data_IF_994409388937
#
_entry.id   IF_994409388937
#
_cell.length_a   1.000
_cell.length_b   1.000
_cell.length_c   1.000
_cell.angle_alpha   90.00
_cell.angle_beta   90.00
_cell.angle_gamma   90.00
#
_symmetry.space_group_name_H-M   'P 1'
#
loop_
_entity.id
_entity.type
_entity.pdbx_description
1 polymer ?
#
# COMPACT_ATOMS: atom_id res chain seq x y z
N UNK A 1 17.90 -17.30 16.95
CA UNK A 1 17.53 -17.75 15.78
C UNK A 1 18.44 -16.87 14.90
N UNK A 2 18.96 -17.14 13.62
CA UNK A 2 19.10 -16.28 12.41
C UNK A 2 18.42 -16.25 11.58
N UNK A 3 17.75 -14.64 11.83
CA UNK A 3 16.79 -14.10 10.73
C UNK A 3 17.44 -13.90 9.80
N UNK A 4 17.35 -15.07 8.66
CA UNK A 4 18.09 -14.70 7.32
C UNK A 4 16.77 -14.16 6.09
N UNK A 5 17.58 -13.12 6.28
CA UNK A 5 16.95 -12.33 5.08
C UNK A 5 16.80 -13.06 3.59
N UNK A 6 15.85 -13.87 3.50
CA UNK A 6 16.28 -14.76 2.42
C UNK A 6 15.47 -14.07 1.33
N UNK A 7 15.66 -14.02 0.08
CA UNK A 7 15.80 -12.90 -1.46
C UNK A 7 13.93 -13.13 -1.48
N UNK A 8 13.54 -11.84 -1.91
CA UNK A 8 12.47 -11.42 -2.32
C UNK A 8 10.97 -12.30 -2.26
N UNK A 9 10.18 -11.99 -1.43
CA UNK A 9 9.04 -12.85 -1.02
C UNK A 9 7.95 -13.36 -1.90
N UNK A 10 8.19 -14.70 -2.85
CA UNK A 10 6.92 -14.96 -3.79
C UNK A 10 5.77 -14.96 -2.75
N UNK A 11 5.25 -14.50 -3.22
CA UNK A 11 3.47 -14.19 -2.60
C UNK A 11 2.86 -15.50 -3.14
N UNK A 12 2.06 -15.86 -2.09
CA UNK A 12 1.39 -17.51 -2.59
C UNK A 12 0.48 -16.24 -3.45
N UNK A 13 -0.27 -17.04 -4.87
CA UNK A 13 -1.26 -16.78 -5.55
C UNK A 13 -2.76 -16.59 -4.66
N UNK A 14 -3.00 -17.46 -3.84
CA UNK A 14 -3.79 -17.93 -2.93
C UNK A 14 -3.55 -17.45 -1.13
N UNK A 15 -2.67 -16.48 -1.28
CA UNK A 15 -2.29 -15.99 0.21
C UNK A 15 -3.01 -14.92 1.03
N UNK A 16 -3.18 -14.74 2.32
CA UNK A 16 -4.36 -13.71 2.39
C UNK A 16 -4.29 -12.40 2.27
N UNK A 17 -3.16 -11.89 1.89
CA UNK A 17 -3.29 -10.43 1.29
C UNK A 17 -4.54 -10.66 -0.15
N UNK A 18 -4.28 -11.58 -0.62
CA UNK A 18 -5.50 -11.62 -1.56
C UNK A 18 -7.08 -12.25 -1.41
N UNK A 19 -6.53 -12.73 -0.12
CA UNK A 19 -8.33 -13.77 0.31
C UNK A 19 -9.30 -12.97 -0.16
N UNK A 20 -9.48 -11.72 0.40
CA UNK A 20 -11.22 -11.22 -0.14
C UNK A 20 -11.45 -11.30 -1.61
N UNK A 21 -10.56 -10.93 -1.92
CA UNK A 21 -10.52 -10.76 -3.83
C UNK A 21 -10.76 -12.55 -4.21
N UNK A 22 -10.01 -13.24 -3.76
CA UNK A 22 -10.37 -14.83 -4.11
C UNK A 22 -11.45 -14.91 -3.66
N UNK A 23 -12.03 -14.91 -2.96
CA UNK A 23 -13.65 -15.11 -2.21
C UNK A 23 -14.78 -14.43 -3.45
N UNK A 24 -14.93 -13.53 -3.76
CA UNK A 24 -15.31 -12.89 -4.75
C UNK A 24 -15.18 -12.94 -6.20
N UNK A 25 -13.89 -12.75 -6.42
CA UNK A 25 -13.27 -12.83 -7.81
C UNK A 25 -12.22 -13.82 -7.90
N UNK A 26 -12.39 -15.17 -8.12
CA UNK A 26 -11.72 -16.32 -8.09
C UNK A 26 -10.81 -16.18 -9.69
N UNK A 27 -11.61 -15.65 -10.60
CA UNK A 27 -11.04 -15.74 -12.02
C UNK A 27 -9.55 -14.05 -11.93
N UNK A 28 -9.76 -13.61 -10.79
CA UNK A 28 -8.44 -12.94 -10.75
C UNK A 28 -7.15 -13.46 -10.57
N UNK A 29 -7.24 -14.57 -9.77
CA UNK A 29 -6.33 -15.22 -9.90
C UNK A 29 -5.34 -15.38 -11.12
N UNK A 30 -6.21 -16.37 -12.17
CA UNK A 30 -5.52 -16.13 -13.62
C UNK A 30 -5.38 -15.51 -14.17
N UNK A 31 -6.09 -14.13 -14.50
CA UNK A 31 -6.00 -12.76 -14.74
C UNK A 31 -4.34 -12.19 -14.50
N UNK A 32 -4.50 -11.97 -13.19
CA UNK A 32 -3.22 -11.31 -12.28
C UNK A 32 -2.19 -12.41 -12.88
N UNK A 33 -2.28 -14.02 -13.01
CA UNK A 33 -0.60 -14.42 -13.28
C UNK A 33 -0.67 -14.34 -14.69
N UNK A 34 -1.46 -13.88 -16.13
CA UNK A 34 -0.94 -13.80 -16.90
C UNK A 34 -0.46 -12.34 -17.18
N UNK A 35 -0.27 -11.65 -16.39
CA UNK A 35 1.00 -10.06 -16.14
C UNK A 35 1.63 -10.24 -16.25
N UNK A 36 2.27 -9.70 -16.62
CA UNK A 36 4.15 -9.86 -16.70
C UNK A 36 4.70 -10.05 -15.27
N UNK A 37 5.62 -10.28 -14.93
CA UNK A 37 6.22 -10.44 -13.18
C UNK A 37 6.34 -9.05 -12.75
N UNK A 38 6.66 -8.22 -13.54
CA UNK A 38 6.85 -6.88 -12.82
C UNK A 38 5.25 -6.14 -12.26
N UNK A 39 4.13 -6.40 -13.26
CA UNK A 39 3.16 -5.86 -13.04
C UNK A 39 2.31 -6.75 -11.84
N UNK A 40 2.91 -7.70 -11.38
CA UNK A 40 2.30 -8.39 -10.37
C UNK A 40 3.02 -7.69 -9.11
N UNK A 41 4.24 -7.21 -8.85
CA UNK A 41 5.01 -6.54 -7.59
C UNK A 41 4.17 -5.35 -7.06
N UNK A 42 4.06 -5.14 -5.87
CA UNK A 42 3.96 -4.28 -4.88
C UNK A 42 4.41 -2.86 -5.46
N UNK A 43 3.56 -1.72 -5.90
CA UNK A 43 4.13 -0.79 -6.36
C UNK A 43 5.36 0.37 -5.08
N UNK A 44 5.99 1.13 -6.17
CA UNK A 44 6.70 1.76 -4.67
C UNK A 44 6.21 2.95 -3.47
N UNK A 45 4.50 3.29 -3.74
CA UNK A 45 4.17 3.16 -2.44
C UNK A 45 3.64 2.30 -1.20
N UNK A 46 4.26 1.07 -1.54
CA UNK A 46 4.54 -0.27 -0.57
C UNK A 46 5.61 -0.15 -0.26
N UNK A 47 6.57 0.26 -0.45
CA UNK A 47 8.52 0.29 0.09
C UNK A 47 8.23 0.87 1.28
N UNK A 48 7.32 1.76 1.67
CA UNK A 48 7.60 2.73 3.06
C UNK A 48 7.03 1.62 4.00
N UNK A 49 5.55 1.12 3.46
CA UNK A 49 4.55 0.12 4.23
C UNK A 49 5.86 -1.37 5.01
N UNK A 50 6.08 -1.68 4.14
CA UNK A 50 7.57 -2.27 4.06
C UNK A 50 8.95 -2.92 4.35
N UNK A 51 9.07 -1.06 4.22
CA UNK A 51 10.00 -1.01 5.04
C UNK A 51 10.12 -0.86 6.95
N UNK A 52 8.63 -0.50 7.24
CA UNK A 52 7.53 -0.13 8.73
C UNK A 52 7.66 -1.21 9.56
N UNK A 53 7.10 -2.50 8.28
CA UNK A 53 6.74 -3.52 8.48
C UNK A 53 8.05 -4.21 9.48
N UNK A 54 9.30 -4.80 8.45
CA UNK A 54 10.48 -4.60 8.86
C UNK A 54 11.11 -4.24 10.24
N UNK A 55 10.87 -2.91 10.04
CA UNK A 55 11.58 -1.79 11.50
C UNK A 55 10.42 -2.39 12.77
N UNK A 56 8.97 -2.35 12.80
CA UNK A 56 8.93 -3.21 14.28
C UNK A 56 9.06 -4.53 14.01
N UNK A 57 8.77 -5.26 13.21
CA UNK A 57 9.59 -6.82 13.18
C UNK A 57 11.29 -6.43 14.15
N UNK A 58 11.82 -5.89 13.72
CA UNK A 58 13.34 -5.24 14.41
C UNK A 58 13.18 -5.01 15.75
N UNK A 59 12.01 -4.59 16.21
CA UNK A 59 11.90 -3.74 17.83
C UNK A 59 11.07 -4.65 18.50
N UNK A 60 10.58 -5.64 17.79
CA UNK A 60 9.81 -6.67 18.70
C UNK A 60 10.42 -8.02 18.83
N UNK A 61 11.90 -8.05 18.29
CA UNK A 61 12.60 -9.35 17.98
C UNK A 61 13.43 -9.46 19.49
N UNK A 62 13.47 -10.80 19.78
CA UNK A 62 13.93 -11.20 21.53
C UNK A 62 15.43 -10.34 21.55
N UNK A 63 16.04 -10.47 20.45
CA UNK A 63 17.32 -9.75 21.08
C UNK A 63 17.82 -8.62 20.73
N UNK A 64 16.78 -7.74 19.79
CA UNK A 64 16.89 -6.60 19.95
C UNK A 64 17.02 -6.17 21.05
N UNK A 65 17.52 -5.18 21.62
CA UNK A 65 18.21 -3.78 22.18
C UNK A 65 17.88 -2.69 21.54
N UNK A 66 17.17 -2.56 20.38
CA UNK A 66 17.04 -1.53 19.65
C UNK A 66 15.80 -0.57 19.98
N UNK A 67 16.13 0.89 20.48
CA UNK A 67 15.55 2.21 20.70
C UNK A 67 14.80 2.63 19.45
N UNK A 68 13.57 2.82 19.67
CA UNK A 68 12.22 3.15 18.56
C UNK A 68 13.35 4.44 17.90
N UNK A 69 13.73 5.46 18.87
CA UNK A 69 14.27 6.33 18.09
C UNK A 69 15.71 6.00 17.41
N UNK A 70 16.26 4.79 17.36
CA UNK A 70 17.87 5.15 16.48
C UNK A 70 17.22 4.59 15.29
N UNK A 71 16.08 4.31 14.42
CA UNK A 71 15.36 4.00 13.34
C UNK A 71 15.37 4.85 12.62
N UNK A 72 15.16 6.35 13.26
CA UNK A 72 15.37 7.41 12.29
C UNK A 72 16.50 7.74 11.63
N UNK A 73 16.55 7.35 10.42
CA UNK A 73 17.34 7.71 8.97
C UNK A 73 17.78 6.78 8.71
N UNK A 74 17.79 5.25 9.28
CA UNK A 74 18.09 3.49 8.76
C UNK A 74 17.20 3.67 7.74
N UNK A 75 17.71 3.30 6.77
CA UNK A 75 17.25 2.61 5.27
C UNK A 75 16.51 1.16 5.72
N UNK A 76 15.45 0.93 5.25
CA UNK A 76 14.95 -0.44 4.71
C UNK A 76 14.29 -0.71 3.40
N UNK A 77 15.27 -1.31 2.67
CA UNK A 77 15.10 -1.67 0.86
C UNK A 77 15.09 -0.11 0.64
N UNK A 78 14.10 0.28 -0.10
CA UNK A 78 13.89 1.47 -0.70
C UNK A 78 14.01 2.75 -0.14
N UNK A 79 13.23 2.41 1.50
CA UNK A 79 12.55 3.29 2.36
C UNK A 79 13.55 3.59 3.22
N UNK A 80 13.63 5.08 3.55
CA UNK A 80 14.66 5.70 4.60
C UNK A 80 13.21 6.01 5.72
N UNK A 81 13.68 5.41 7.01
CA UNK A 81 12.48 5.91 8.15
C UNK A 81 13.14 7.50 8.54
N UNK A 82 11.68 8.28 8.75
CA UNK A 82 11.63 9.35 8.69
C UNK A 82 10.98 9.18 10.50
N UNK A 83 11.74 10.27 11.47
CA UNK A 83 11.13 10.77 12.51
C UNK A 83 9.62 10.83 12.73
N UNK A 84 8.70 11.55 11.58
CA UNK A 84 7.30 11.21 11.32
C UNK A 84 6.88 9.91 11.51
N UNK A 85 7.48 8.72 10.74
CA UNK A 85 7.10 7.38 10.94
C UNK A 85 7.29 6.67 12.21
N UNK A 86 8.35 7.24 13.10
CA UNK A 86 8.62 7.30 14.52
C UNK A 86 7.46 7.22 15.03
N UNK A 87 7.15 8.98 14.98
CA UNK A 87 6.14 9.31 15.70
C UNK A 87 4.53 8.76 16.02
N UNK A 88 4.71 8.53 14.38
CA UNK A 88 2.95 8.61 13.92
C UNK A 88 2.83 7.26 13.88
N UNK A 89 3.83 6.37 13.23
CA UNK A 89 3.18 4.70 13.28
C UNK A 89 4.00 3.57 13.96
N UNK A 90 5.35 3.73 14.02
CA UNK A 90 6.61 2.64 14.85
C UNK A 90 6.06 3.00 16.46
N UNK A 91 6.15 4.53 16.56
CA UNK A 91 6.25 4.17 18.43
C UNK A 91 4.54 3.95 18.94
N UNK A 92 3.61 4.22 18.51
CA UNK A 92 2.30 3.53 18.86
C UNK A 92 1.80 2.44 18.68
N UNK A 93 2.54 1.73 16.94
CA UNK A 93 2.19 0.49 17.34
C UNK A 93 3.07 -0.50 18.41
N UNK A 94 4.49 -0.09 18.73
CA UNK A 94 5.19 -0.34 19.54
C UNK A 94 4.83 -0.65 21.24
N UNK A 95 4.24 0.31 21.28
CA UNK A 95 3.30 0.68 22.17
C UNK A 95 1.91 -0.17 22.96
N UNK A 96 1.15 -0.52 22.00
CA UNK A 96 0.28 -0.91 21.62
C UNK A 96 0.95 -2.85 22.17
N UNK A 97 1.69 -3.02 20.96
CA UNK A 97 2.23 -4.83 21.36
C UNK A 97 2.62 -4.69 21.90
N UNK A 98 3.49 -3.87 23.22
CA UNK A 98 4.16 -3.66 24.24
C UNK A 98 3.14 -4.13 25.63
N UNK A 99 1.88 -3.77 25.35
CA UNK A 99 1.15 -4.46 26.26
C UNK A 99 0.59 -5.45 26.60
N UNK A 100 0.42 -6.17 25.33
CA UNK A 100 0.05 -7.35 25.20
C UNK A 100 1.47 -8.20 25.32
N UNK A 101 2.80 -8.29 25.03
CA UNK A 101 3.93 -8.74 25.51
C UNK A 101 4.25 -8.87 26.86
N UNK A 102 4.01 -7.49 27.78
CA UNK A 102 4.70 -7.45 28.75
C UNK A 102 3.14 -8.25 29.99
N UNK A 103 2.17 -8.66 29.22
CA UNK A 103 1.55 -9.92 29.95
C UNK A 103 2.29 -11.20 30.48
N UNK A 104 1.95 -11.31 32.05
CA UNK A 104 2.73 -12.65 32.48
C UNK A 104 2.54 -13.95 31.58
N UNK A 105 3.30 -14.96 31.06
CA UNK A 105 3.01 -16.19 30.38
C UNK A 105 2.69 -15.69 28.70
N UNK A 106 2.49 -14.83 28.23
CA UNK A 106 2.58 -14.26 27.02
C UNK A 106 3.85 -15.23 25.90
N UNK A 107 3.61 -15.88 25.27
CA UNK A 107 4.57 -15.91 23.90
C UNK A 107 4.08 -15.65 22.52
N UNK A 108 4.93 -15.60 22.01
CA UNK A 108 4.51 -14.84 20.79
C UNK A 108 5.43 -15.29 19.39
N UNK A 109 5.01 -14.81 18.16
CA UNK A 109 5.62 -15.12 16.76
C UNK A 109 5.70 -14.38 15.81
N UNK A 110 6.73 -13.74 15.58
CA UNK A 110 7.46 -12.93 14.96
C UNK A 110 7.27 -13.27 13.12
N UNK A 111 6.74 -12.57 12.26
CA UNK A 111 6.86 -12.93 11.06
C UNK A 111 6.63 -14.46 10.34
N UNK A 112 5.75 -15.04 11.21
CA UNK A 112 5.37 -16.52 11.21
C UNK A 112 4.65 -16.60 9.64
N UNK A 113 5.94 -17.69 8.99
CA UNK A 113 5.47 -18.44 7.93
C UNK A 113 4.32 -19.40 8.58
N UNK A 114 3.09 -19.53 7.65
CA UNK A 114 2.09 -20.61 7.97
C UNK A 114 1.38 -20.59 6.85
N UNK A 115 0.95 -22.24 6.95
CA UNK A 115 0.25 -22.73 5.22
C UNK A 115 -0.98 -22.74 5.84
N UNK A 116 -1.73 -22.80 4.91
CA UNK A 116 -3.17 -23.02 4.68
C UNK A 116 -3.65 -24.49 4.29
N UNK A 117 -4.82 -24.85 5.28
CA UNK A 117 -5.16 -26.14 5.23
C UNK A 117 -5.42 -26.51 3.67
N UNK A 118 -5.36 -27.74 3.64
CA UNK A 118 -5.91 -28.30 1.87
C UNK A 118 -5.86 -27.45 0.45
N UNK A 119 -5.25 -26.71 0.61
CA UNK A 119 -4.75 -26.44 -0.89
C UNK A 119 -3.12 -26.17 -0.76
N UNK A 120 -2.49 -27.06 -1.60
CA UNK A 120 -1.33 -27.08 -1.99
C UNK A 120 -0.87 -25.90 -1.96
N UNK A 121 0.72 -25.70 -1.77
CA UNK A 121 1.72 -24.24 -2.15
C UNK A 121 0.69 -23.19 -2.00
N UNK A 122 -0.53 -23.14 -1.01
CA UNK A 122 -0.80 -22.08 -0.21
C UNK A 122 -0.33 -21.51 1.03
N UNK A 123 0.67 -20.22 1.13
CA UNK A 123 0.61 -19.84 2.53
C UNK A 123 1.10 -18.28 2.59
N UNK A 124 0.98 -18.35 3.36
CA UNK A 124 1.29 -16.56 4.01
C UNK A 124 2.17 -16.52 4.97
N UNK A 125 2.59 -15.50 5.55
CA UNK A 125 3.00 -14.72 6.91
C UNK A 125 2.35 -13.80 7.45
N UNK A 126 2.21 -14.48 8.66
CA UNK A 126 1.20 -13.48 9.87
C UNK A 126 2.68 -12.57 10.84
N UNK A 127 2.04 -11.18 10.38
CA UNK A 127 3.19 -10.20 11.11
C UNK A 127 3.27 -10.58 12.75
N UNK A 128 2.10 -10.69 13.33
CA UNK A 128 2.37 -11.53 14.63
C UNK A 128 1.39 -12.29 15.41
N UNK A 129 1.68 -13.15 16.07
CA UNK A 129 0.61 -14.21 16.83
C UNK A 129 0.97 -13.52 18.15
N UNK A 130 0.24 -13.27 19.29
CA UNK A 130 0.35 -13.40 20.70
C UNK A 130 -0.16 -14.34 21.39
N UNK A 131 0.01 -15.67 22.20
CA UNK A 131 -0.57 -16.64 23.02
C UNK A 131 -0.39 -15.92 24.34
N UNK A 132 -1.62 -15.66 24.89
CA UNK A 132 -1.52 -15.47 26.43
C UNK A 132 -2.81 -16.54 27.22
N UNK A 133 -2.50 -17.37 27.64
CA UNK A 133 -3.46 -18.46 28.37
C UNK A 133 -4.24 -19.18 27.60
N UNK A 134 -5.00 -19.06 27.19
CA UNK A 134 -6.31 -20.14 26.17
C UNK A 134 -6.48 -18.71 24.75
N UNK A 135 -6.28 -17.91 24.91
CA UNK A 135 -6.34 -16.84 24.20
C UNK A 135 -5.07 -16.70 22.96
N UNK A 136 -5.48 -16.64 21.62
CA UNK A 136 -4.73 -16.15 20.97
C UNK A 136 -4.64 -15.13 20.02
N UNK A 137 -4.40 -14.27 19.66
CA UNK A 137 -3.99 -13.00 19.14
C UNK A 137 -3.34 -12.88 17.39
N UNK A 138 -4.19 -12.84 17.08
CA UNK A 138 -3.52 -12.88 15.19
C UNK A 138 -3.53 -10.92 14.78
N UNK A 139 -2.54 -10.06 14.79
CA UNK A 139 -2.23 -9.32 14.52
C UNK A 139 -1.44 -9.37 13.17
N UNK A 140 -1.98 -8.35 12.34
CA UNK A 140 -1.78 -7.88 11.19
C UNK A 140 -1.16 -6.40 11.07
N UNK A 141 -0.37 -5.81 10.66
CA UNK A 141 0.10 -4.41 10.81
C UNK A 141 -0.02 -3.74 9.25
N UNK A 142 -0.96 -2.72 9.17
CA UNK A 142 -1.03 -1.69 8.63
C UNK A 142 -0.41 -0.44 8.71
N UNK A 143 1.22 -0.12 8.08
CA UNK A 143 1.57 1.40 7.80
C UNK A 143 1.34 1.80 6.30
N UNK A 144 0.37 1.57 5.47
CA UNK A 144 0.33 2.27 4.22
C UNK A 144 -0.34 3.45 4.88
N UNK A 145 -0.58 4.60 4.43
CA UNK A 145 -0.88 5.62 4.46
C UNK A 145 -2.32 5.75 3.32
N UNK A 146 -3.52 5.72 3.59
CA UNK A 146 -4.66 5.26 2.99
C UNK A 146 -5.83 4.46 3.44
N UNK A 147 -6.44 3.94 2.91
CA UNK A 147 -7.85 3.67 3.02
C UNK A 147 -7.84 2.98 4.48
N UNK A 148 -8.57 2.89 5.21
CA UNK A 148 -8.82 2.10 6.69
C UNK A 148 -9.25 0.84 6.00
N UNK A 149 -8.54 0.46 6.96
CA UNK A 149 -8.64 -1.27 6.90
C UNK A 149 -9.20 -1.78 8.84
N UNK A 150 -10.13 -2.29 8.26
CA UNK A 150 -10.99 -2.91 9.73
C UNK A 150 -10.92 -4.30 10.01
N UNK A 151 -11.11 -5.04 11.16
CA UNK A 151 -11.02 -6.43 11.57
C UNK A 151 -12.35 -6.70 11.26
N UNK A 152 -13.10 -6.15 11.58
CA UNK A 152 -14.65 -6.13 11.10
C UNK A 152 -15.14 -4.72 10.18
N UNK A 153 -15.92 -5.15 9.00
CA UNK A 153 -16.32 -4.17 8.29
C UNK A 153 -17.74 -4.30 7.56
N UNK A 154 -18.54 -3.28 7.66
CA UNK A 154 -19.78 -3.43 6.70
C UNK A 154 -20.07 -3.72 5.45
N UNK A 155 -20.59 -4.90 4.96
CA UNK A 155 -20.46 -5.22 3.54
C UNK A 155 -22.27 -4.94 2.81
N UNK A 156 -22.68 -4.01 2.61
CA UNK A 156 -24.79 -3.88 2.60
C UNK A 156 -25.03 -3.75 4.19
N UNK A 157 -25.83 -4.31 4.28
CA UNK A 157 -26.40 -4.27 5.48
C UNK A 157 -25.85 -6.21 6.90
N UNK A 158 -24.79 -6.50 6.40
CA UNK A 158 -24.11 -7.56 6.93
C UNK A 158 -22.61 -6.99 7.62
N UNK A 159 -22.01 -6.92 8.29
CA UNK A 159 -20.74 -7.23 9.06
C UNK A 159 -19.69 -8.71 8.39
N UNK A 160 -18.60 -8.02 7.64
CA UNK A 160 -17.75 -8.95 7.32
C UNK A 160 -16.36 -9.19 7.79
N UNK A 161 -16.32 -9.92 8.01
CA UNK A 161 -14.98 -10.23 9.22
C UNK A 161 -13.67 -10.18 8.12
N UNK A 162 -12.56 -9.90 8.17
CA UNK A 162 -11.50 -9.57 7.54
C UNK A 162 -10.84 -10.55 6.88
N UNK A 163 -11.18 -11.14 5.65
CA UNK A 163 -10.84 -12.31 5.17
C UNK A 163 -9.28 -12.54 5.06
N UNK A 164 -7.95 -11.69 5.01
CA UNK A 164 -6.82 -11.89 5.37
C UNK A 164 -6.53 -12.28 6.75
N UNK A 165 -6.99 -11.53 7.76
CA UNK A 165 -6.80 -12.07 8.93
C UNK A 165 -7.86 -13.52 9.51
N UNK A 166 -8.65 -13.87 8.69
CA UNK A 166 -9.30 -15.06 9.08
C UNK A 166 -8.49 -16.39 7.90
N UNK A 167 -7.51 -15.63 7.17
CA UNK A 167 -6.95 -16.93 6.20
C UNK A 167 -5.79 -17.14 7.50
N UNK A 168 -5.25 -16.09 8.01
CA UNK A 168 -4.01 -16.01 8.83
C UNK A 168 -4.38 -17.21 10.18
N UNK A 169 -5.42 -16.37 10.48
CA UNK A 169 -5.73 -17.73 12.01
C UNK A 169 -6.03 -19.48 11.57
N UNK A 170 -6.41 -19.60 10.15
CA UNK A 170 -6.94 -20.37 9.34
C UNK A 170 -5.92 -21.29 9.62
N UNK A 171 -4.50 -20.61 8.76
CA UNK A 171 -3.31 -21.14 8.35
C UNK A 171 -2.20 -21.17 9.91
N UNK A 172 -2.48 -20.67 10.67
CA UNK A 172 -1.42 -20.40 11.96
C UNK A 172 -2.17 -21.76 13.05
N UNK A 173 -3.51 -21.90 12.91
CA UNK A 173 -3.71 -22.94 13.48
C UNK A 173 -3.51 -24.73 12.98
N UNK A 174 -3.75 -24.15 11.34
CA UNK A 174 -2.71 -25.67 10.61
C UNK A 174 -1.40 -25.91 11.22
N UNK A 175 -0.54 -24.64 10.89
CA UNK A 175 0.84 -25.13 10.85
C UNK A 175 1.34 -24.93 12.72
N UNK A 176 0.77 -24.30 13.64
CA UNK A 176 1.15 -24.60 15.03
C UNK A 176 0.18 -25.21 15.77
N UNK A 177 -0.14 -26.54 15.65
CA UNK A 177 -1.66 -27.09 16.01
C UNK A 177 -1.18 -27.36 17.58
N UNK A 178 -0.10 -27.50 18.31
CA UNK A 178 0.05 -27.83 19.50
C UNK A 178 -0.32 -26.61 20.64
N UNK A 179 0.36 -25.21 19.54
CA UNK A 179 -0.18 -23.71 20.09
C UNK A 179 -1.87 -23.53 20.20
N UNK A 180 -2.30 -24.22 19.47
CA UNK A 180 -3.64 -24.04 18.74
C UNK A 180 -4.58 -25.22 19.86
N UNK A 181 -4.14 -26.22 20.29
CA UNK A 181 -4.88 -27.26 21.03
C UNK A 181 -5.79 -27.32 22.07
N UNK A 182 -4.63 -25.65 22.95
CA UNK A 182 -5.89 -25.67 24.40
C UNK A 182 -6.44 -23.67 23.93
N UNK A 183 -6.11 -23.50 22.30
CA UNK A 183 -6.87 -21.82 22.67
C UNK A 183 -8.28 -22.08 22.29
N UNK A 184 -9.43 -21.25 23.39
CA UNK A 184 -10.57 -20.82 23.28
C UNK A 184 -11.02 -19.48 22.47
N UNK A 185 -10.16 -18.64 22.58
CA UNK A 185 -10.54 -17.60 21.98
C UNK A 185 -9.32 -17.04 20.89
N UNK A 186 -10.01 -16.41 19.82
CA UNK A 186 -9.54 -16.45 18.56
C UNK A 186 -9.39 -14.84 18.29
N UNK A 187 -8.56 -13.72 18.55
CA UNK A 187 -8.41 -12.62 18.27
C UNK A 187 -8.34 -11.85 17.24
N UNK A 188 -8.78 -11.16 16.00
CA UNK A 188 -8.37 -10.70 15.23
C UNK A 188 -7.82 -9.54 14.98
N UNK A 189 -6.69 -8.61 14.71
CA UNK A 189 -6.48 -7.49 15.01
C UNK A 189 -5.88 -6.57 13.80
N UNK A 190 -6.64 -5.73 13.38
CA UNK A 190 -5.77 -4.82 12.43
C UNK A 190 -5.28 -3.69 13.59
N UNK A 191 -4.13 -3.53 13.19
CA UNK A 191 -3.14 -2.51 13.94
C UNK A 191 -2.96 -1.16 12.80
N UNK A 192 -3.84 -0.52 12.59
CA UNK A 192 -3.18 0.66 11.73
C UNK A 192 -3.47 2.34 12.50
N UNK A 193 -2.05 2.92 12.74
CA UNK A 193 -1.86 3.40 13.77
C UNK A 193 -1.78 4.87 12.74
N UNK A 194 -2.12 5.38 11.20
CA UNK A 194 -2.02 6.20 10.27
C UNK A 194 -3.37 5.58 9.05
N UNK A 195 -4.29 6.15 9.29
CA UNK A 195 -5.08 6.03 7.94
C UNK A 195 -5.33 7.83 7.74
N UNK A 196 -6.41 7.77 6.53
CA UNK A 196 -7.09 8.86 5.78
C UNK A 196 -8.02 9.66 6.79
N UNK A 197 -8.75 8.49 7.68
CA UNK A 197 -9.45 8.52 8.54
C UNK A 197 -9.12 9.15 10.09
N UNK A 198 -9.46 10.52 10.48
CA UNK A 198 -8.43 11.34 11.23
C UNK A 198 -8.92 10.69 12.19
N UNK A 199 -10.19 10.27 12.44
CA UNK A 199 -10.73 10.06 14.01
C UNK A 199 -11.12 8.57 13.92
N UNK A 200 -10.85 7.84 13.26
CA UNK A 200 -10.52 6.23 13.31
C UNK A 200 -9.83 5.47 14.45
N UNK A 201 -9.64 4.44 15.00
CA UNK A 201 -9.67 4.24 16.24
C UNK A 201 -7.84 3.56 15.60
N UNK A 202 -6.75 3.22 15.92
CA UNK A 202 -5.70 2.75 15.84
C UNK A 202 -5.64 1.13 15.40
N UNK A 203 -6.33 0.59 16.83
CA UNK A 203 -6.75 -1.04 16.65
C UNK A 203 -8.53 -1.10 16.48
N UNK A 204 -8.61 -2.65 15.21
CA UNK A 204 -9.64 -2.58 14.98
C UNK A 204 -9.79 -4.22 15.71
N UNK A 205 -10.49 -4.54 16.06
CA UNK A 205 -10.38 -6.37 16.60
C UNK A 205 -12.12 -6.88 16.47
N UNK A 206 -11.99 -8.14 16.56
CA UNK A 206 -13.28 -9.16 16.38
C UNK A 206 -12.79 -10.24 16.73
N UNK A 207 -13.39 -10.61 17.79
CA UNK A 207 -13.38 -12.57 18.27
C UNK A 207 -13.97 -13.41 17.65
N UNK A 208 -13.27 -14.73 17.16
CA UNK A 208 -13.85 -15.49 16.25
C UNK A 208 -13.63 -16.78 17.24
N UNK A 209 -14.68 -18.10 16.56
CA UNK A 209 -14.95 -19.54 17.18
C UNK A 209 -13.92 -20.38 16.45
N UNK A 210 -13.51 -21.24 16.75
CA UNK A 210 -12.98 -22.68 15.89
C UNK A 210 -13.89 -22.90 14.74
N UNK A 211 -15.30 -22.98 15.12
CA UNK A 211 -16.41 -23.07 13.93
C UNK A 211 -16.02 -21.92 12.70
N UNK A 212 -16.32 -20.99 12.99
CA UNK A 212 -15.91 -19.53 12.23
C UNK A 212 -14.90 -19.93 11.41
N UNK A 213 -13.69 -20.37 11.78
CA UNK A 213 -12.38 -20.57 11.24
C UNK A 213 -12.85 -22.12 10.24
N UNK A 214 -13.46 -23.14 10.64
CA UNK A 214 -13.73 -24.23 9.56
C UNK A 214 -14.84 -23.65 8.80
N UNK A 215 -15.61 -22.89 9.02
CA UNK A 215 -16.98 -22.43 7.91
C UNK A 215 -15.63 -21.79 7.02
N UNK A 216 -14.87 -20.73 7.23
CA UNK A 216 -14.28 -19.73 6.19
C UNK A 216 -13.19 -20.82 5.71
N UNK A 217 -12.24 -21.96 6.14
CA UNK A 217 -11.45 -22.44 5.50
C UNK A 217 -12.27 -23.29 4.29
N UNK A 218 -13.73 -23.79 5.06
CA UNK A 218 -14.39 -24.25 3.30
C UNK A 218 -14.54 -23.57 2.26
N UNK A 219 -15.26 -22.45 2.51
CA UNK A 219 -15.65 -21.69 1.75
C UNK A 219 -14.11 -20.99 0.67
N UNK A 220 -13.56 -21.15 1.67
CA UNK A 220 -11.96 -20.19 0.87
C UNK A 220 -11.40 -21.59 -0.10
N UNK A 221 -11.37 -22.57 0.57
CA UNK A 221 -10.87 -23.81 -0.58
C UNK A 221 -11.77 -24.10 -1.54
N UNK A 222 -13.20 -23.76 -1.47
CA UNK A 222 -13.75 -23.98 -2.58
C UNK A 222 -13.99 -22.83 -3.45
N UNK A 223 -13.78 -21.67 -3.06
CA UNK A 223 -12.83 -20.24 -3.75
C UNK A 223 -11.72 -20.81 -5.00
N UNK A 224 -10.60 -22.04 -3.94
CA UNK A 224 -9.72 -21.76 -4.56
C UNK A 224 -9.74 -22.91 -5.34
N UNK A 225 -10.66 -23.59 -5.54
CA UNK A 225 -10.90 -24.76 -6.52
C UNK A 225 -11.64 -24.19 -7.44
N UNK A 226 -12.47 -23.29 -7.38
CA UNK A 226 -13.37 -22.54 -8.64
C UNK A 226 -12.11 -21.19 -9.08
N UNK A 227 -10.98 -20.93 -8.59
CA UNK A 227 -10.08 -20.25 -9.42
C UNK A 227 -9.95 -20.89 -10.31
N UNK A 228 -9.43 -22.01 -10.17
CA UNK A 228 -8.58 -23.43 -10.93
C UNK A 228 -9.10 -23.83 -11.91
N UNK A 229 -10.39 -24.15 -11.92
CA UNK A 229 -11.25 -24.65 -12.86
C UNK A 229 -11.33 -23.80 -14.52
N UNK A 230 -11.85 -23.99 -15.47
CA UNK A 230 -11.84 -23.72 -16.65
C UNK A 230 -12.41 -22.51 -16.83
N UNK A 231 -13.46 -21.96 -16.22
CA UNK A 231 -14.42 -21.16 -16.28
C UNK A 231 -14.97 -20.49 -15.14
N UNK A 232 -13.97 -19.68 -14.08
CA UNK A 232 -14.29 -19.42 -12.56
C UNK A 232 -14.82 -17.69 -12.58
N UNK A 233 -15.77 -17.53 -11.98
CA UNK A 233 -16.40 -16.25 -11.64
C UNK A 233 -15.69 -15.19 -11.39
N UNK A 234 -16.03 -14.50 -12.49
CA UNK A 234 -15.59 -12.88 -12.47
C UNK A 234 -16.51 -12.13 -12.07
N UNK A 235 -16.35 -11.27 -11.25
CA UNK A 235 -17.09 -10.38 -10.58
C UNK A 235 -16.42 -8.93 -10.23
N UNK A 236 -17.03 -7.95 -10.52
CA UNK A 236 -16.76 -6.32 -10.36
C UNK A 236 -16.94 -6.22 -8.64
N UNK A 237 -16.20 -5.41 -7.88
CA UNK A 237 -16.55 -5.23 -6.55
C UNK A 237 -15.46 -4.06 -5.80
N UNK A 238 -15.59 -3.90 -4.83
CA UNK A 238 -14.50 -3.22 -3.99
C UNK A 238 -12.86 -3.61 -4.36
N UNK A 239 -13.18 -4.58 -4.17
CA UNK A 239 -11.79 -5.66 -4.18
C UNK A 239 -11.25 -5.70 -5.43
N UNK A 240 -11.43 -4.91 -6.81
CA UNK A 240 -10.91 -4.55 -7.90
C UNK A 240 -10.09 -3.16 -7.39
N UNK A 241 -9.68 -2.70 -6.24
CA UNK A 241 -9.37 -1.37 -6.08
C UNK A 241 -7.82 -1.57 -6.06
N UNK A 242 -7.79 -2.61 -5.62
CA UNK A 242 -5.97 -3.07 -5.48
C UNK A 242 -5.57 -4.67 -6.59
N UNK A 243 -6.44 -4.75 -7.31
CA UNK A 243 -6.42 -5.89 -8.31
C UNK A 243 -5.30 -5.78 -9.65
N UNK A 244 -4.14 -6.05 -9.81
CA UNK A 244 -3.37 -6.08 -10.73
C UNK A 244 -4.15 -6.13 -11.80
N UNK A 245 -4.97 -6.94 -12.41
CA UNK A 245 -5.23 -7.57 -13.50
C UNK A 245 -6.44 -6.42 -14.20
N UNK A 246 -6.90 -5.52 -13.07
CA UNK A 246 -7.88 -4.64 -14.02
C UNK A 246 -7.80 -3.97 -15.03
N UNK A 247 -7.05 -3.74 -15.56
CA UNK A 247 -6.61 -2.74 -16.99
C UNK A 247 -7.02 -3.85 -17.92
N UNK A 248 -6.54 -5.24 -17.68
CA UNK A 248 -6.96 -6.75 -19.13
C UNK A 248 -8.53 -7.09 -18.40
N UNK A 249 -8.69 -6.35 -17.25
CA UNK A 249 -10.17 -7.67 -16.94
C UNK A 249 -11.56 -7.34 -17.79
N UNK A 250 -11.86 -8.09 -17.95
CA UNK A 250 -13.09 -8.35 -19.09
C UNK A 250 -14.57 -7.40 -18.69
N UNK A 251 -14.73 -7.78 -17.51
CA UNK A 251 -15.56 -7.37 -16.50
C UNK A 251 -15.36 -5.78 -16.51
N UNK A 252 -14.20 -4.85 -16.71
CA UNK A 252 -13.52 -3.70 -16.55
C UNK A 252 -13.38 -2.90 -17.84
N UNK A 253 -13.35 -3.67 -19.04
CA UNK A 253 -12.93 -3.24 -20.36
C UNK A 253 -14.04 -3.62 -21.26
N UNK A 254 -15.04 -4.19 -20.82
CA UNK A 254 -17.07 -4.57 -21.46
C UNK A 254 -17.26 -2.94 -21.25
N UNK A 255 -17.08 -2.42 -20.33
CA UNK A 255 -18.41 -1.27 -20.61
C UNK A 255 -17.57 0.04 -21.48
N UNK A 256 -16.29 0.04 -21.94
CA UNK A 256 -15.75 1.02 -22.53
C UNK A 256 -16.31 0.70 -23.82
N UNK A 257 -16.93 -0.53 -24.67
CA UNK A 257 -17.06 -1.04 -25.53
C UNK A 257 -18.45 -0.73 -25.56
N UNK A 258 -19.41 -0.60 -24.51
CA UNK A 258 -20.67 -0.20 -24.36
C UNK A 258 -20.61 1.23 -24.92
N UNK A 259 -19.89 1.76 -23.74
CA UNK A 259 -19.81 3.43 -24.08
C UNK A 259 -19.51 3.87 -25.95
N UNK A 260 -18.13 3.35 -26.08
CA UNK A 260 -17.88 3.27 -27.84
C UNK A 260 -19.48 2.69 -28.46
N UNK A 261 -20.43 2.17 -28.50
CA UNK A 261 -21.72 2.13 -28.70
C UNK A 261 -22.67 3.15 -28.34
N UNK A 262 -22.82 3.78 -27.68
CA UNK A 262 -23.80 4.41 -26.88
C UNK A 262 -23.60 6.22 -27.17
N UNK A 263 -22.02 6.15 -28.14
CA UNK A 263 -21.46 7.41 -28.89
C UNK A 263 -21.66 7.68 -30.09
N UNK A 264 -22.49 6.43 -30.67
CA UNK A 264 -22.62 6.45 -31.86
C UNK A 264 -23.86 7.22 -32.49
N UNK A 265 -23.69 7.75 -33.58
CA UNK A 265 -25.10 8.90 -33.72
C UNK A 265 -26.31 8.10 -34.13
N UNK A 266 -27.04 8.31 -33.12
CA UNK A 266 -28.51 8.04 -33.50
C UNK A 266 -28.98 8.91 -34.30
N UNK A 267 -29.73 8.93 -34.82
CA UNK A 267 -30.47 9.71 -35.61
C UNK A 267 -31.94 9.76 -35.73
N UNK A 268 -32.34 9.25 -34.20
CA UNK A 268 -33.98 9.61 -33.78
C UNK A 268 -33.83 10.28 -32.29
N UNK A 269 -35.00 10.84 -32.37
CA UNK A 269 -35.61 11.50 -31.06
C UNK A 269 -35.87 10.34 -30.19
N UNK A 270 -35.05 10.49 -28.94
CA UNK A 270 -34.88 9.38 -27.74
C UNK A 270 -36.05 10.41 -26.79
N UNK A 271 -37.02 9.46 -26.51
CA UNK A 271 -38.38 9.80 -25.50
C UNK A 271 -37.79 10.12 -24.08
N UNK A 272 -38.18 10.79 -23.54
CA UNK A 272 -37.33 11.74 -22.10
C UNK A 272 -37.03 10.22 -21.38
N UNK A 273 -38.05 9.47 -21.10
CA UNK A 273 -37.43 8.37 -20.02
C UNK A 273 -36.33 7.29 -20.45
N UNK A 274 -36.32 7.30 -21.42
CA UNK A 274 -34.85 6.29 -22.27
C UNK A 274 -33.86 7.36 -22.64
N UNK A 275 -33.76 8.86 -22.64
CA UNK A 275 -33.09 9.18 -22.28
C UNK A 275 -32.23 9.59 -21.25
N UNK A 276 -33.10 9.54 -19.93
CA UNK A 276 -33.06 9.57 -18.31
C UNK A 276 -31.76 8.30 -18.01
N UNK A 277 -32.48 7.08 -18.73
CA UNK A 277 -31.71 5.82 -18.56
C UNK A 277 -30.74 6.03 -19.15
N UNK A 278 -30.45 6.51 -20.37
CA UNK A 278 -29.37 6.73 -21.17
C UNK A 278 -28.34 7.28 -20.40
N UNK A 279 -28.60 8.49 -19.31
CA UNK A 279 -28.32 9.18 -18.57
C UNK A 279 -27.43 8.61 -17.82
N UNK A 280 -28.18 7.50 -17.10
CA UNK A 280 -27.89 6.70 -16.04
C UNK A 280 -26.99 6.47 -16.11
N UNK A 281 -27.17 5.32 -17.10
CA UNK A 281 -26.41 4.60 -17.52
C UNK A 281 -24.78 4.97 -18.13
N UNK A 282 -24.84 5.96 -18.64
CA UNK A 282 -23.80 6.80 -19.20
C UNK A 282 -22.47 7.12 -18.03
N UNK A 283 -23.20 7.45 -16.85
CA UNK A 283 -23.02 8.54 -15.69
C UNK A 283 -22.31 7.13 -15.20
N UNK A 284 -22.53 6.13 -15.26
CA UNK A 284 -22.04 4.45 -14.73
C UNK A 284 -21.02 3.80 -15.44
N UNK A 285 -20.65 4.08 -16.38
CA UNK A 285 -20.01 3.95 -17.79
C UNK A 285 -18.53 5.00 -17.56
N UNK A 286 -18.83 6.07 -16.99
CA UNK A 286 -18.39 7.25 -17.32
C UNK A 286 -17.28 7.07 -16.16
N UNK A 287 -17.65 6.30 -14.75
CA UNK A 287 -16.92 6.43 -13.57
C UNK A 287 -15.94 4.84 -13.76
N UNK A 288 -16.83 4.04 -14.51
CA UNK A 288 -15.99 3.00 -14.94
C UNK A 288 -14.47 3.13 -15.76
N UNK A 289 -14.63 4.00 -16.52
CA UNK A 289 -13.49 4.50 -17.38
C UNK A 289 -12.59 5.32 -16.43
N UNK A 290 -13.52 5.89 -15.67
CA UNK A 290 -12.01 6.74 -14.93
C UNK A 290 -11.29 5.69 -13.93
N UNK A 291 -12.18 4.71 -13.90
CA UNK A 291 -11.02 3.17 -12.55
C UNK A 291 -10.10 2.73 -13.52
N UNK A 292 -10.53 2.49 -15.19
CA UNK A 292 -9.88 1.78 -15.95
C UNK A 292 -8.57 2.60 -16.04
N UNK A 293 -8.90 4.60 -16.68
CA UNK A 293 -7.94 5.27 -17.11
C UNK A 293 -6.61 5.21 -16.02
N UNK A 294 -7.59 5.14 -14.51
CA UNK A 294 -6.38 4.81 -13.12
C UNK A 294 -5.15 3.85 -13.28
N UNK A 295 -5.93 2.19 -13.09
CA UNK A 295 -5.21 1.71 -13.46
C UNK A 295 -4.44 1.23 -14.38
N UNK A 296 -4.91 1.75 -15.85
CA UNK A 296 -3.56 1.84 -17.48
C UNK A 296 -2.76 2.52 -16.95
N UNK A 297 -3.28 3.53 -16.10
CA UNK A 297 -2.17 4.82 -15.76
C UNK A 297 -0.83 3.84 -14.95
N UNK A 298 -1.37 3.64 -13.65
CA UNK A 298 -0.47 3.12 -12.95
C UNK A 298 0.18 1.83 -13.67
N UNK A 299 -0.28 0.84 -14.16
CA UNK A 299 0.44 -0.07 -14.86
C UNK A 299 1.90 0.14 -16.16
N UNK A 300 0.93 1.66 -16.51
CA UNK A 300 1.82 2.29 -17.42
C UNK A 300 3.77 2.73 -16.97
N UNK A 301 3.14 3.35 -15.83
CA UNK A 301 4.19 3.31 -14.75
C UNK A 301 5.27 2.79 -14.16
N UNK A 302 4.38 1.59 -13.81
CA UNK A 302 5.45 1.02 -13.09
C UNK A 302 5.94 0.04 -14.59
N UNK A 303 5.85 -0.47 -15.49
CA UNK A 303 6.40 -0.31 -16.95
C UNK A 303 7.60 0.14 -17.39
N UNK A 304 7.62 1.27 -17.44
CA UNK A 304 8.66 2.88 -17.07
C UNK A 304 9.53 2.39 -16.10
N UNK A 305 9.23 1.86 -14.73
CA UNK A 305 9.84 2.12 -13.70
C UNK A 305 10.66 0.86 -13.78
N UNK A 306 10.20 -0.16 -14.08
CA UNK A 306 10.85 -1.37 -14.79
C UNK A 306 11.90 -1.44 -15.55
N UNK A 307 11.85 -0.30 -16.34
CA UNK A 307 12.96 -0.10 -17.57
C UNK A 307 11.87 -0.43 -19.16
N UNK A 308 11.00 -1.03 -18.80
CA UNK A 308 10.18 -1.01 -20.34
C UNK A 308 9.67 -0.12 -21.39
N UNK A 309 9.68 -0.41 -22.05
CA UNK A 309 8.90 1.07 -23.13
C UNK A 309 7.72 0.81 -23.41
N UNK A 310 6.97 2.44 -22.75
CA UNK A 310 5.81 2.31 -23.18
C UNK A 310 5.08 3.59 -24.47
N UNK A 311 5.33 3.45 -25.24
CA UNK A 311 5.29 4.46 -26.49
C UNK A 311 4.65 5.25 -26.05
N UNK A 312 5.20 6.79 -26.36
CA UNK A 312 4.57 8.25 -26.20
C UNK A 312 4.33 8.46 -24.57
N UNK A 313 5.02 7.57 -24.02
CA UNK A 313 5.20 8.01 -22.44
C UNK A 313 6.71 8.26 -21.93
N UNK A 314 6.64 8.56 -21.02
CA UNK A 314 7.79 8.44 -19.92
C UNK A 314 7.64 9.53 -18.80
N UNK A 315 8.50 8.91 -17.62
CA UNK A 315 8.48 9.44 -16.47
C UNK A 315 9.09 11.00 -16.48
N UNK A 316 8.59 11.51 -15.54
CA UNK A 316 8.80 12.93 -15.63
C UNK A 316 9.24 13.12 -13.60
N UNK A 317 9.88 13.89 -13.48
CA UNK A 317 10.29 14.11 -12.00
C UNK A 317 8.87 14.86 -11.54
N UNK A 318 8.76 14.32 -10.25
CA UNK A 318 7.01 14.77 -9.72
C UNK A 318 7.53 16.73 -9.53
N UNK A 319 6.96 17.53 -9.53
CA UNK A 319 6.78 18.69 -8.97
C UNK A 319 7.77 19.08 -7.42
N UNK A 320 8.84 19.82 -7.73
CA UNK A 320 9.39 19.73 -6.08
C UNK A 320 8.44 20.59 -5.23
N UNK A 321 7.97 20.06 -4.14
CA UNK A 321 7.50 20.66 -3.04
C UNK A 321 8.54 21.14 -1.83
N UNK A 322 8.16 22.73 -2.26
CA UNK A 322 9.06 23.80 -1.28
C UNK A 322 8.62 23.68 0.45
N UNK A 323 9.46 23.05 1.37
CA UNK A 323 9.25 22.91 2.46
C UNK A 323 10.29 23.62 3.30
N UNK A 324 9.78 23.75 4.73
CA UNK A 324 11.24 24.68 5.34
C UNK A 324 12.16 23.39 5.71
N UNK A 325 13.15 23.76 5.73
CA UNK A 325 14.32 23.21 6.13
C UNK A 325 14.43 22.22 7.75
N UNK A 326 14.02 22.96 8.26
CA UNK A 326 14.27 22.23 9.53
C UNK A 326 12.54 22.51 10.48
N UNK A 327 12.13 22.13 11.56
CA UNK A 327 11.16 22.07 12.14
C UNK A 327 10.37 23.58 12.58
N UNK A 328 9.31 23.45 12.70
CA UNK A 328 8.29 24.88 12.95
C UNK A 328 8.99 25.86 13.82
N UNK A 329 9.27 25.34 14.92
CA UNK A 329 9.90 26.01 15.61
C UNK A 329 11.51 27.07 15.41
N UNK A 330 12.24 26.03 14.98
CA UNK A 330 13.86 26.51 14.71
C UNK A 330 13.28 27.68 13.44
N UNK A 331 12.40 27.32 12.16
CA UNK A 331 12.03 28.28 11.40
C UNK A 331 11.27 29.07 12.08
N UNK A 332 10.19 29.27 12.78
CA UNK A 332 9.70 30.70 13.11
C UNK A 332 11.02 31.32 13.93
N UNK A 333 11.81 30.57 14.83
CA UNK A 333 12.67 32.16 15.03
C UNK A 333 13.31 32.43 14.60
N UNK A 334 14.11 31.69 13.00
CA UNK A 334 14.81 32.00 12.61
C UNK A 334 14.18 33.38 11.48
N UNK A 335 12.95 33.19 11.16
CA UNK A 335 12.19 33.86 10.21
C UNK A 335 11.89 35.52 11.53
N UNK A 336 11.55 35.27 12.53
CA UNK A 336 11.68 36.17 13.60
C UNK A 336 12.46 37.27 13.77
N UNK A 337 13.59 36.92 13.57
CA UNK A 337 14.96 37.30 13.66
C UNK A 337 15.49 37.98 12.29
N UNK A 338 14.41 38.02 11.38
CA UNK A 338 14.36 38.58 10.10
C UNK A 338 13.29 39.92 10.02
N UNK A 339 13.38 40.19 11.17
CA UNK A 339 12.10 41.19 11.38
C UNK A 339 10.33 40.49 10.51
N UNK A 340 10.57 39.29 10.88
CA UNK A 340 8.98 38.71 9.94
C UNK A 340 7.92 38.34 11.49
N UNK A 341 6.86 39.27 11.24
CA UNK A 341 6.02 38.79 12.50
C UNK A 341 5.55 37.78 12.50
N UNK A 342 4.87 37.60 13.92
CA UNK A 342 4.42 35.61 13.73
C UNK A 342 3.70 35.52 13.45
N UNK A 343 2.21 36.41 13.34
CA UNK A 343 1.11 36.29 12.47
C UNK A 343 1.38 36.00 10.80
N UNK A 344 2.70 36.66 10.50
CA UNK A 344 3.09 36.61 8.59
C UNK A 344 3.37 34.88 8.87
N UNK A 345 4.10 34.19 9.32
CA UNK A 345 4.24 33.02 9.44
C UNK A 345 3.75 31.82 9.94
N UNK A 346 2.73 32.06 10.98
CA UNK A 346 1.72 31.20 11.60
C UNK A 346 0.41 31.83 11.03
N UNK A 347 -0.61 30.63 11.03
CA UNK A 347 -1.78 30.71 10.86
C UNK A 347 -2.31 29.91 12.09
N UNK A 348 -3.10 29.41 12.19
CA UNK A 348 -3.30 27.87 13.07
C UNK A 348 -2.37 26.79 13.18
N UNK A 349 -1.38 26.44 11.48
CA UNK A 349 -0.57 25.67 11.31
C UNK A 349 0.41 26.89 10.85
N UNK A 350 1.84 26.98 10.38
CA UNK A 350 2.58 27.64 10.34
C UNK A 350 2.51 27.58 8.57
N UNK A 351 2.63 28.64 8.09
CA UNK A 351 2.12 28.72 6.92
C UNK A 351 3.46 28.30 6.01
N UNK A 352 3.04 27.88 4.57
CA UNK A 352 3.93 27.31 3.92
C UNK A 352 5.21 28.30 3.14
N UNK A 353 6.76 27.99 2.94
CA UNK A 353 7.18 28.82 2.07
C UNK A 353 7.10 29.64 1.13
N UNK A 354 5.72 29.33 -0.17
CA UNK A 354 5.47 30.19 -1.09
C UNK A 354 4.13 31.03 -0.34
N UNK A 355 3.48 30.97 0.79
CA UNK A 355 2.41 31.90 1.46
C UNK A 355 3.53 32.87 2.60
N UNK A 356 4.39 32.49 3.03
CA UNK A 356 5.38 33.34 3.63
C UNK A 356 5.81 34.76 2.86
N UNK A 357 6.77 33.97 1.70
CA UNK A 357 6.96 34.83 0.27
C UNK A 357 6.41 36.05 -0.29
N UNK A 358 4.45 35.38 -0.32
CA UNK A 358 3.73 36.85 -0.63
C UNK A 358 3.15 37.53 0.49
N UNK A 359 3.56 37.44 1.54
CA UNK A 359 3.26 38.18 2.50
C UNK A 359 4.63 39.07 2.13
N UNK A 360 5.67 38.17 2.47
CA UNK A 360 7.01 38.91 2.76
C UNK A 360 7.21 40.08 1.83
N UNK A 361 7.10 40.20 0.65
CA UNK A 361 7.08 40.70 -0.81
C UNK A 361 6.30 41.75 -0.30
N UNK A 362 5.33 41.82 0.11
CA UNK A 362 4.04 43.25 0.34
C UNK A 362 4.67 44.08 1.25
N UNK A 363 5.42 43.90 2.36
CA UNK A 363 6.41 44.02 3.01
C UNK A 363 7.86 44.84 3.00
N UNK A 364 8.18 44.07 1.40
CA UNK A 364 9.92 44.43 0.99
C UNK A 364 10.73 43.66 1.39
N UNK A 365 10.28 42.27 2.21
CA UNK A 365 11.23 41.55 2.68
C UNK A 365 11.64 40.29 1.76
N UNK A 366 12.43 39.82 2.28
CA UNK A 366 12.74 38.47 1.26
C UNK A 366 13.29 37.40 2.30
N UNK A 367 12.45 35.92 1.61
CA UNK A 367 12.72 35.24 2.80
C UNK A 367 14.41 34.29 2.29
N UNK A 368 15.00 33.79 2.95
CA UNK A 368 16.20 33.73 2.68
C UNK A 368 16.26 32.34 2.10
N UNK A 369 16.41 31.89 1.23
CA UNK A 369 16.66 30.41 0.26
C UNK A 369 17.24 29.17 0.91
N UNK A 370 18.30 29.23 1.83
CA UNK A 370 18.99 28.54 2.60
C UNK A 370 17.76 28.06 3.81
N UNK A 371 16.69 28.77 4.21
CA UNK A 371 15.42 27.80 4.80
C UNK A 371 15.02 27.21 4.29
N UNK A 372 14.93 26.78 3.06
CA UNK A 372 13.75 25.93 2.01
C UNK A 372 14.54 25.34 1.30
N UNK A 373 13.72 23.68 1.49
CA UNK A 373 14.64 22.63 1.03
C UNK A 373 12.85 22.35 0.04
N UNK A 374 13.74 21.84 -1.16
CA UNK A 374 13.09 21.69 -2.48
C UNK A 374 13.07 20.00 -2.88
N UNK A 375 11.84 19.48 -1.83
CA UNK A 375 11.64 17.41 -2.54
C UNK A 375 11.19 17.65 -3.51
N UNK A 376 11.90 16.85 -4.17
CA UNK A 376 10.74 16.65 -5.74
C UNK A 376 10.57 14.56 -4.67
N UNK A 377 8.66 15.00 -4.43
CA UNK A 377 8.35 13.41 -4.20
C UNK A 377 7.72 13.01 -5.70
N UNK A 378 8.70 12.11 -5.61
CA UNK A 378 7.96 10.89 -7.07
C UNK A 378 7.64 11.24 -8.34
N UNK A 379 7.56 10.34 -8.74
CA UNK A 379 7.28 10.29 -10.57
C UNK A 379 5.95 10.59 -10.97
N UNK A 380 5.72 11.07 -12.16
CA UNK A 380 4.88 10.77 -12.75
C UNK A 380 4.49 10.28 -14.02
N UNK A 381 3.73 9.56 -14.39
CA UNK A 381 3.56 9.25 -15.85
C UNK A 381 3.14 10.90 -16.77
N UNK A 382 3.69 11.02 -17.54
CA UNK A 382 3.12 12.21 -18.56
C UNK A 382 3.44 11.58 -19.82
N UNK A 383 2.90 12.20 -21.17
CA UNK A 383 3.34 12.26 -22.40
C UNK A 383 4.40 12.75 -22.55
N UNK A 384 5.37 12.47 -23.98
CA UNK A 384 6.73 12.95 -23.85
C UNK A 384 6.89 14.33 -24.02
N UNK A 385 5.81 14.54 -25.04
CA UNK A 385 5.39 16.34 -24.90
C UNK A 385 5.60 17.38 -24.01
N UNK A 386 5.11 16.70 -23.02
CA UNK A 386 4.68 17.17 -21.89
C UNK A 386 5.94 16.94 -20.55
N UNK A 387 6.77 16.14 -20.83
CA UNK A 387 7.81 15.95 -20.10
C UNK A 387 8.60 16.95 -19.50
N UNK A 388 8.68 17.45 -18.36
CA UNK A 388 9.67 18.71 -18.51
C UNK A 388 11.14 18.29 -17.78
N UNK A 389 10.93 17.13 -17.14
CA UNK A 389 11.84 16.58 -16.54
C UNK A 389 11.72 15.44 -16.78
N UNK A 390 12.52 14.52 -17.62
CA UNK A 390 12.75 12.78 -17.87
C UNK A 390 13.25 12.48 -16.89
N UNK A 391 13.15 11.06 -16.47
CA UNK A 391 13.52 10.46 -15.58
C UNK A 391 14.30 9.15 -16.50
N UNK A 392 15.86 9.19 -16.48
CA UNK A 392 16.45 7.90 -17.66
C UNK A 392 15.87 6.42 -17.11
N UNK A 393 15.76 5.68 -18.33
CA UNK A 393 15.58 4.46 -17.64
C UNK A 393 16.56 3.30 -16.93
N UNK A 394 15.95 2.83 -16.27
CA UNK A 394 17.41 2.15 -15.52
C UNK A 394 18.33 1.64 -16.42
N UNK A 395 18.03 1.49 -17.74
CA UNK A 395 18.66 0.39 -18.57
C UNK A 395 20.09 1.18 -19.30
N UNK A 396 19.58 2.37 -19.18
CA UNK A 396 20.12 3.73 -19.60
C UNK A 396 21.31 4.09 -18.99
N UNK A 397 20.73 4.16 -17.78
CA UNK A 397 21.64 4.43 -16.19
C UNK A 397 22.72 3.12 -15.99
N UNK A 398 22.08 1.72 -16.53
CA UNK A 398 23.04 0.78 -15.98
C UNK A 398 24.23 0.97 -17.30
N UNK A 399 23.67 1.19 -18.57
CA UNK A 399 24.57 1.31 -19.78
C UNK A 399 25.32 2.29 -19.77
N UNK A 400 25.07 3.57 -19.51
CA UNK A 400 25.56 4.69 -19.37
C UNK A 400 27.00 4.81 -18.07
N UNK A 401 26.24 3.80 -17.17
CA UNK A 401 27.61 3.70 -16.14
C UNK A 401 28.74 2.11 -16.56
N UNK A 402 27.91 1.22 -16.98
CA UNK A 402 28.91 0.55 -17.71
C UNK A 402 29.92 1.09 -19.06
N UNK A 403 28.99 1.78 -19.89
CA UNK A 403 30.47 2.75 -20.56
C UNK A 403 31.05 3.44 -19.95
N UNK A 404 30.95 4.24 -19.16
CA UNK A 404 31.77 4.95 -18.02
C UNK A 404 32.86 4.17 -17.44
N UNK A 405 32.62 3.18 -16.70
CA UNK A 405 33.22 2.26 -16.13
C UNK A 405 34.67 1.85 -17.59
N UNK A 406 33.81 0.88 -18.39
CA UNK A 406 35.01 0.73 -19.58
C UNK A 406 36.11 1.65 -19.50
N UNK A 407 35.30 3.43 -20.08
CA UNK A 407 36.34 4.49 -20.26
C UNK A 407 37.37 4.56 -19.19
N UNK A 408 36.79 4.26 -18.02
CA UNK A 408 37.61 4.24 -16.46
C UNK A 408 39.32 3.53 -16.97
N UNK A 409 38.52 2.40 -17.21
CA UNK A 409 39.71 1.01 -16.87
C UNK A 409 40.10 1.07 -18.18
N UNK A 410 40.11 1.59 -19.81
CA UNK A 410 40.59 2.09 -20.81
C UNK A 410 41.99 2.92 -20.39
N UNK A 411 41.80 3.92 -19.70
CA UNK A 411 42.11 4.59 -19.62
C UNK A 411 43.87 4.74 -18.67
N UNK A 412 43.70 3.21 -18.12
CA UNK A 412 44.75 2.79 -16.95
C UNK A 412 45.80 2.27 -17.93
N UNK A 413 45.57 1.68 -19.46
CA UNK A 413 46.31 0.81 -20.19
C UNK A 413 47.53 1.64 -21.09
N UNK A 414 47.43 3.21 -20.97
CA UNK A 414 48.09 3.66 -21.85
C UNK A 414 49.10 4.91 -20.87
#
# INVERSE_FOLDING_TARGET
MKVELRGEPVHSPFGGSVAARVLRCPASVDLTQKLPAYLRKPSAYADRGTALHSAIALLLAEDAHVLVESLAGKTFGNYRITSEDIETALRPAYAYVGTLLDTPGAEYFLEQRVVFPTIPDTWGTVDLLVCIGRTIHVIDFKFGVGVRVCALSPDGDEDVINAQLLFYAAAARHSLREFFAEVENIVLTILQPVSIDVDAEMVSSVTVTHAELDEFTAIYRAACEEALSAAPRLERGSWCRFCPARPICPAHTGPLLDLARLAAPTGFAVPKESYLRLLAEGLNLVDAVKDIRTALHDQAKRALENGELVPGYTLSAGRAARRWRDDDRTMIAALESLDFHYDDIVAQVMRSPKQVELRAKARGLKVPQELIVSNRSGVSLVRVENAHAPVPRRVEIARTFSEALEAFQGGRQA
#
